data_IF_554699396092
#
_entry.id   IF_554699396092
#
_cell.length_a   1.000
_cell.length_b   1.000
_cell.length_c   1.000
_cell.angle_alpha   90.00
_cell.angle_beta   90.00
_cell.angle_gamma   90.00
#
_symmetry.space_group_name_H-M   'P 1'
#
loop_
_entity.id
_entity.type
_entity.pdbx_description
1 polymer ?
#
# COMPACT_ATOMS: atom_id res chain seq x y z
N UNK A 1 -11.24 -72.73 9.79
CA UNK A 1 -9.23 -72.93 9.61
C UNK A 1 -8.97 -71.68 9.36
N UNK A 2 -8.36 -70.91 9.30
CA UNK A 2 -7.32 -70.03 9.57
C UNK A 2 -6.65 -69.46 10.50
N UNK A 3 -6.07 -69.67 11.38
CA UNK A 3 -5.00 -69.64 11.99
C UNK A 3 -3.98 -68.32 11.66
N UNK A 4 -4.09 -67.06 12.33
CA UNK A 4 -2.95 -66.18 12.10
C UNK A 4 -2.67 -65.70 13.56
N UNK A 5 -1.42 -66.16 14.17
CA UNK A 5 -0.80 -66.03 15.41
C UNK A 5 -0.66 -64.86 15.72
N UNK A 6 -0.94 -63.88 16.55
CA UNK A 6 -0.30 -63.22 17.72
C UNK A 6 0.98 -62.99 17.23
N UNK A 7 1.75 -62.54 17.11
CA UNK A 7 2.82 -62.17 17.39
C UNK A 7 3.51 -60.62 18.27
N UNK A 8 3.55 -61.12 19.87
CA UNK A 8 3.49 -60.05 21.09
C UNK A 8 5.02 -59.70 19.91
N UNK A 9 4.50 -58.22 19.78
CA UNK A 9 5.55 -57.30 19.82
C UNK A 9 5.76 -56.33 20.91
N UNK A 10 6.87 -56.19 21.99
CA UNK A 10 7.27 -55.55 22.69
C UNK A 10 6.43 -54.15 22.82
N UNK A 11 6.07 -53.47 23.36
CA UNK A 11 5.67 -51.76 23.27
C UNK A 11 7.10 -51.08 23.49
N UNK A 12 7.72 -50.65 22.59
CA UNK A 12 8.94 -49.55 22.27
C UNK A 12 8.37 -48.76 23.46
N UNK A 13 9.26 -48.96 24.56
CA UNK A 13 8.62 -47.16 25.24
C UNK A 13 9.25 -46.20 24.63
N UNK A 14 8.52 -45.87 23.40
CA UNK A 14 8.55 -44.05 23.21
C UNK A 14 8.94 -42.96 24.31
N UNK A 15 9.87 -42.89 24.60
CA UNK A 15 9.86 -42.02 25.66
C UNK A 15 9.36 -40.62 25.13
N UNK A 16 8.32 -40.20 25.37
CA UNK A 16 7.53 -39.21 25.44
C UNK A 16 8.38 -38.03 26.28
N UNK A 17 8.95 -37.38 25.91
CA UNK A 17 9.95 -36.25 26.22
C UNK A 17 8.76 -35.30 26.70
N UNK A 18 8.03 -35.72 27.68
CA UNK A 18 6.88 -33.94 27.78
C UNK A 18 7.69 -32.86 27.93
N UNK A 19 7.56 -32.21 26.82
CA UNK A 19 8.57 -30.77 26.67
C UNK A 19 7.08 -29.96 27.37
N UNK A 20 7.95 -29.37 28.99
CA UNK A 20 7.13 -28.84 29.96
C UNK A 20 5.31 -28.20 29.04
N UNK A 21 4.59 -28.28 29.61
CA UNK A 21 3.18 -27.67 29.02
C UNK A 21 3.12 -26.25 28.86
N UNK A 22 3.79 -25.37 29.77
CA UNK A 22 4.23 -24.38 29.24
C UNK A 22 4.87 -23.29 28.05
N UNK A 23 6.33 -24.39 28.00
CA UNK A 23 6.79 -24.30 26.58
C UNK A 23 6.33 -24.73 25.86
N UNK A 24 5.18 -25.47 25.65
CA UNK A 24 4.66 -25.60 24.36
C UNK A 24 3.73 -24.59 24.16
N UNK A 25 2.75 -24.19 24.84
CA UNK A 25 1.51 -23.07 25.09
C UNK A 25 2.23 -21.73 24.98
N UNK A 26 3.79 -21.35 25.35
CA UNK A 26 4.55 -20.01 25.35
C UNK A 26 4.64 -20.65 23.73
N UNK A 27 5.22 -21.45 22.87
CA UNK A 27 5.79 -21.62 21.52
C UNK A 27 4.03 -21.19 21.04
N UNK A 28 3.39 -21.86 21.15
CA UNK A 28 1.96 -21.67 20.55
C UNK A 28 2.04 -20.56 20.25
N UNK A 29 1.75 -19.67 21.54
CA UNK A 29 1.16 -18.03 21.33
C UNK A 29 2.65 -17.54 20.93
N UNK A 30 3.26 -16.99 20.95
CA UNK A 30 4.35 -16.64 20.06
C UNK A 30 4.29 -16.36 18.67
N UNK A 31 4.00 -17.87 18.32
CA UNK A 31 3.91 -18.87 16.89
C UNK A 31 2.66 -17.90 16.15
N UNK A 32 1.78 -17.73 16.84
CA UNK A 32 0.26 -17.01 16.11
C UNK A 32 0.52 -16.22 15.30
N UNK A 33 -0.09 -16.29 14.14
CA UNK A 33 0.16 -15.38 12.92
C UNK A 33 -0.32 -13.82 12.94
N UNK A 34 -1.45 -13.58 14.03
CA UNK A 34 -1.40 -12.56 15.18
C UNK A 34 -0.96 -11.79 15.98
N UNK A 35 -0.14 -12.47 16.32
CA UNK A 35 0.96 -11.82 17.56
C UNK A 35 1.94 -11.72 17.17
N UNK A 36 2.60 -12.84 16.17
CA UNK A 36 3.73 -12.15 14.70
C UNK A 36 3.80 -10.73 14.26
N UNK A 37 2.13 -10.43 13.64
CA UNK A 37 1.63 -9.29 13.45
C UNK A 37 1.71 -8.29 14.04
N UNK A 38 1.70 -8.55 15.28
CA UNK A 38 1.67 -7.23 16.17
C UNK A 38 3.36 -7.05 16.39
N UNK A 39 4.07 -8.15 16.62
CA UNK A 39 5.32 -7.69 17.56
C UNK A 39 6.22 -7.24 16.15
N UNK A 40 5.66 -7.78 14.69
CA UNK A 40 6.45 -6.69 13.70
C UNK A 40 5.23 -5.45 13.15
N UNK A 41 4.53 -5.11 13.73
CA UNK A 41 4.55 -3.30 13.61
C UNK A 41 4.68 -2.50 14.75
N UNK A 42 5.10 -3.44 15.72
CA UNK A 42 5.87 -2.43 17.53
C UNK A 42 7.42 -2.57 17.02
N UNK A 43 8.18 -3.18 16.44
CA UNK A 43 9.33 -3.49 16.00
C UNK A 43 9.54 -2.44 14.66
N UNK A 44 8.36 -2.53 13.60
CA UNK A 44 8.48 -1.33 13.16
C UNK A 44 8.60 0.04 13.21
N UNK A 45 7.44 -0.29 14.30
CA UNK A 45 7.74 1.51 14.85
C UNK A 45 8.87 1.76 15.19
N UNK A 46 9.27 1.24 16.33
CA UNK A 46 11.19 1.33 17.05
C UNK A 46 11.62 1.52 15.79
N UNK A 47 11.98 1.16 15.07
CA UNK A 47 12.79 1.08 13.82
C UNK A 47 12.53 2.73 13.49
N UNK A 48 11.13 3.21 13.20
CA UNK A 48 11.21 4.49 12.46
C UNK A 48 11.71 5.82 13.82
N UNK A 49 11.27 5.03 15.25
CA UNK A 49 11.60 5.76 15.73
C UNK A 49 12.99 6.27 16.16
N UNK A 50 14.02 4.66 16.10
CA UNK A 50 15.36 4.85 16.21
C UNK A 50 15.84 5.72 14.71
N UNK A 51 15.14 5.52 13.50
CA UNK A 51 15.53 6.34 12.29
C UNK A 51 15.54 7.65 12.35
N UNK A 52 14.54 8.28 13.06
CA UNK A 52 13.73 9.59 13.25
C UNK A 52 15.00 10.17 14.19
N UNK A 53 15.35 9.78 15.71
CA UNK A 53 16.14 10.05 16.60
C UNK A 53 17.13 10.08 15.91
N UNK A 54 17.94 9.36 15.13
CA UNK A 54 19.20 9.26 13.98
C UNK A 54 19.70 10.67 13.31
N UNK A 55 18.56 10.43 12.43
CA UNK A 55 18.09 12.17 11.88
C UNK A 55 18.07 13.56 12.22
N UNK A 56 17.33 13.35 13.56
CA UNK A 56 17.32 14.56 14.48
C UNK A 56 18.63 15.37 15.25
N UNK A 57 18.55 14.33 15.75
CA UNK A 57 19.89 14.47 16.92
C UNK A 57 21.35 14.02 17.10
N UNK A 58 21.19 12.24 16.42
CA UNK A 58 22.74 11.79 16.64
C UNK A 58 23.33 12.19 15.30
N UNK A 59 22.79 12.33 14.34
CA UNK A 59 23.74 12.62 12.49
C UNK A 59 24.78 13.53 12.87
N UNK A 60 26.03 12.73 13.38
CA UNK A 60 26.98 13.52 13.43
C UNK A 60 27.92 13.50 12.02
N UNK A 61 29.13 14.62 11.47
CA UNK A 61 29.38 14.67 10.61
C UNK A 61 30.74 13.04 10.19
N UNK A 62 31.25 12.42 9.49
CA UNK A 62 32.27 11.85 9.02
C UNK A 62 33.84 12.12 9.56
N UNK A 63 34.40 11.30 9.83
CA UNK A 63 35.36 11.24 11.21
C UNK A 63 36.46 12.80 11.36
N UNK A 64 36.47 12.97 12.41
CA UNK A 64 37.26 11.35 13.11
C UNK A 64 36.08 10.30 14.39
N UNK A 65 35.07 11.26 14.65
CA UNK A 65 34.18 10.15 14.91
C UNK A 65 33.71 9.61 14.27
N UNK A 66 33.43 8.47 14.34
CA UNK A 66 32.80 7.57 13.18
C UNK A 66 31.33 7.36 13.42
N UNK A 67 30.68 6.70 12.70
CA UNK A 67 29.46 6.39 12.95
C UNK A 67 28.86 6.08 14.37
N UNK A 68 27.73 6.52 14.99
CA UNK A 68 27.65 6.85 16.50
C UNK A 68 26.84 4.95 16.37
N UNK A 69 27.14 4.56 18.29
CA UNK A 69 26.58 3.63 18.03
C UNK A 69 25.16 2.80 18.04
N UNK A 70 24.07 3.78 18.16
CA UNK A 70 22.83 4.28 17.60
C UNK A 70 22.74 4.19 15.61
N UNK A 71 23.91 4.59 15.12
CA UNK A 71 23.82 4.25 13.47
C UNK A 71 24.26 3.03 13.15
N UNK A 72 25.05 2.36 14.06
CA UNK A 72 25.12 1.25 13.78
C UNK A 72 24.09 -0.05 14.15
N UNK A 73 23.54 0.12 14.97
CA UNK A 73 22.07 -0.62 15.08
C UNK A 73 21.14 -0.15 13.90
N UNK A 74 20.91 0.84 13.31
CA UNK A 74 19.85 1.13 12.56
C UNK A 74 20.60 0.39 11.03
N UNK A 75 21.79 0.32 10.79
CA UNK A 75 22.64 -0.34 9.30
C UNK A 75 21.68 -1.45 9.69
N UNK A 76 22.56 -2.18 10.81
CA UNK A 76 22.35 -3.31 11.48
C UNK A 76 20.62 -3.87 10.95
N UNK A 77 20.00 -3.00 11.35
CA UNK A 77 18.17 -3.63 11.33
C UNK A 77 18.15 -3.25 10.33
N UNK A 78 18.83 -2.71 8.77
CA UNK A 78 18.23 -2.18 7.73
C UNK A 78 18.84 -3.45 7.00
N UNK A 79 20.12 -4.03 7.35
CA UNK A 79 20.60 -5.23 6.74
C UNK A 79 19.53 -6.52 6.62
N UNK A 80 18.70 -6.51 8.28
CA UNK A 80 18.24 -7.76 8.39
C UNK A 80 16.81 -7.20 7.66
N UNK A 81 16.22 -6.37 7.21
CA UNK A 81 15.40 -6.20 6.20
C UNK A 81 16.08 -6.45 4.80
N UNK A 82 17.05 -6.23 4.18
CA UNK A 82 17.61 -6.81 3.01
C UNK A 82 17.44 -8.31 2.94
N UNK A 83 17.82 -9.21 4.09
CA UNK A 83 17.97 -10.54 3.85
C UNK A 83 16.65 -10.93 4.00
N UNK A 84 15.46 -10.46 4.46
CA UNK A 84 14.19 -10.78 4.40
C UNK A 84 13.71 -10.40 2.84
N UNK A 85 13.87 -9.44 2.29
CA UNK A 85 13.83 -9.21 0.69
C UNK A 85 14.37 -10.26 -0.19
N UNK A 86 15.57 -10.58 0.05
CA UNK A 86 16.64 -11.58 -0.37
C UNK A 86 16.00 -13.11 -0.47
N UNK A 87 15.46 -13.41 0.82
CA UNK A 87 14.28 -14.98 0.77
C UNK A 87 13.27 -14.86 0.19
N UNK A 88 12.87 -13.72 -0.24
CA UNK A 88 11.45 -13.50 -0.29
C UNK A 88 11.66 -13.65 -1.91
N UNK A 89 12.68 -13.15 -2.56
CA UNK A 89 12.81 -12.97 -4.57
C UNK A 89 12.93 -14.09 -4.32
N UNK A 90 14.07 -15.03 -3.67
CA UNK A 90 14.72 -16.54 -3.91
C UNK A 90 13.36 -17.32 -4.06
N UNK A 91 12.35 -17.09 -3.44
CA UNK A 91 11.24 -17.99 -3.27
C UNK A 91 10.06 -17.62 -3.89
N UNK A 92 10.07 -16.86 -4.70
CA UNK A 92 8.75 -16.28 -5.30
C UNK A 92 9.05 -15.44 -6.71
N UNK A 93 10.41 -15.37 -7.34
CA UNK A 93 11.18 -14.33 -8.40
C UNK A 93 9.92 -13.40 -9.27
N UNK A 94 9.05 -14.41 -9.76
CA UNK A 94 8.39 -13.77 -11.04
C UNK A 94 7.40 -12.95 -10.51
N UNK A 95 6.47 -13.13 -9.38
CA UNK A 95 5.32 -13.03 -8.53
C UNK A 95 6.14 -11.78 -7.95
N UNK A 96 7.35 -11.89 -7.16
CA UNK A 96 7.73 -10.56 -6.62
C UNK A 96 7.48 -9.25 -7.21
N UNK A 97 8.36 -9.07 -8.66
CA UNK A 97 8.33 -7.93 -9.69
C UNK A 97 6.91 -7.09 -10.30
N UNK A 98 5.94 -8.11 -9.81
CA UNK A 98 4.60 -7.57 -10.43
C UNK A 98 4.11 -6.77 -9.27
N UNK A 99 4.81 -6.83 -8.23
CA UNK A 99 3.89 -6.20 -7.22
C UNK A 99 4.47 -4.95 -6.88
N UNK A 100 3.65 -3.95 -6.48
CA UNK A 100 3.60 -2.82 -6.78
C UNK A 100 4.57 -2.26 -5.46
N UNK A 101 4.08 -2.84 -4.02
CA UNK A 101 4.66 -2.57 -3.02
C UNK A 101 5.86 -3.41 -3.01
N UNK A 102 5.87 -4.17 -3.51
CA UNK A 102 7.34 -4.83 -3.20
C UNK A 102 8.62 -4.02 -4.25
N UNK A 103 7.74 -3.40 -5.28
CA UNK A 103 8.98 -2.50 -5.88
C UNK A 103 8.90 -1.48 -5.26
N UNK A 104 8.34 -0.65 -4.12
CA UNK A 104 8.27 0.75 -3.39
C UNK A 104 9.60 0.01 -2.00
N UNK A 105 9.50 -1.49 -1.32
CA UNK A 105 10.10 -1.72 -0.92
C UNK A 105 11.67 -1.96 -1.39
N UNK A 106 12.02 -2.35 -2.19
CA UNK A 106 13.15 -2.29 -3.79
C UNK A 106 13.41 -0.55 -3.36
N UNK A 107 12.81 -0.11 -3.93
CA UNK A 107 13.07 1.42 -3.69
C UNK A 107 13.74 2.26 -2.91
N UNK A 108 13.11 2.12 -1.59
CA UNK A 108 13.82 2.38 -0.07
C UNK A 108 14.54 1.37 0.55
N UNK A 109 14.79 0.64 0.20
CA UNK A 109 16.36 -0.14 0.08
C UNK A 109 17.60 0.54 -0.72
N UNK A 110 17.08 0.31 -1.67
CA UNK A 110 18.53 1.22 -2.70
C UNK A 110 18.24 2.85 -2.60
N UNK A 111 17.54 3.59 -2.02
CA UNK A 111 17.74 5.12 -1.42
C UNK A 111 18.25 5.27 -0.12
N UNK A 112 18.39 3.93 0.35
CA UNK A 112 18.97 3.84 2.29
C UNK A 112 20.53 3.34 1.81
N UNK A 113 20.84 2.33 0.96
CA UNK A 113 22.06 2.24 -0.19
C UNK A 113 22.77 3.74 -0.31
N UNK A 114 22.17 4.30 -1.47
CA UNK A 114 22.45 5.21 -2.15
C UNK A 114 22.98 6.46 -0.79
N UNK A 115 21.84 6.81 0.41
CA UNK A 115 22.19 7.68 1.07
C UNK A 115 23.52 7.53 2.37
N UNK A 116 23.59 6.17 2.18
CA UNK A 116 24.64 5.61 2.96
C UNK A 116 25.93 5.50 2.58
N UNK A 117 26.20 5.16 0.92
CA UNK A 117 27.34 5.76 0.24
C UNK A 117 27.86 7.39 0.06
N UNK A 118 26.71 8.26 0.39
CA UNK A 118 27.02 9.82 0.16
C UNK A 118 27.37 10.36 0.90
N UNK A 119 26.80 9.23 2.29
CA UNK A 119 27.61 10.26 3.91
C UNK A 119 28.65 9.45 4.44
N UNK A 120 29.45 8.60 3.57
CA UNK A 120 30.72 8.47 3.59
C UNK A 120 31.43 9.05 3.34
N UNK A 121 31.57 10.14 2.31
CA UNK A 121 32.48 11.18 1.76
C UNK A 121 31.94 12.31 2.11
N UNK A 122 32.57 13.11 2.52
CA UNK A 122 33.02 14.51 3.21
C UNK A 122 32.19 15.92 2.13
N UNK A 123 32.40 15.55 1.24
CA UNK A 123 32.02 16.68 0.08
C UNK A 123 30.55 16.47 -0.11
N UNK A 124 29.32 15.32 -0.10
CA UNK A 124 28.48 14.57 -0.07
C UNK A 124 27.30 14.59 1.12
N UNK A 125 28.47 14.95 2.24
CA UNK A 125 27.40 14.55 3.66
C UNK A 125 25.95 15.32 3.79
N UNK A 126 25.54 17.05 3.21
CA UNK A 126 24.50 17.51 3.44
C UNK A 126 23.53 16.61 2.29
N UNK A 127 24.31 15.93 1.09
CA UNK A 127 22.84 15.30 0.14
C UNK A 127 22.91 14.02 0.62
N UNK A 128 23.71 13.28 1.50
CA UNK A 128 23.77 12.26 1.71
C UNK A 128 22.40 12.27 3.02
N UNK A 129 22.48 13.41 3.90
CA UNK A 129 21.66 13.65 5.07
C UNK A 129 20.11 13.65 4.07
N UNK A 130 19.89 14.52 3.14
CA UNK A 130 18.72 14.96 2.47
C UNK A 130 17.82 13.37 1.85
N UNK A 131 18.93 12.74 1.09
CA UNK A 131 18.64 11.55 0.64
C UNK A 131 17.92 10.51 1.93
N UNK A 132 18.53 10.70 2.79
CA UNK A 132 17.70 9.65 4.27
C UNK A 132 16.80 10.42 4.57
N UNK A 133 16.51 11.90 4.27
CA UNK A 133 15.19 12.19 4.93
C UNK A 133 14.30 11.90 4.05
N UNK A 134 14.73 12.16 2.65
CA UNK A 134 13.71 11.23 1.67
C UNK A 134 13.08 10.05 1.91
N UNK A 135 14.39 8.99 2.13
CA UNK A 135 14.47 7.59 2.38
C UNK A 135 13.19 7.35 3.75
N UNK A 136 13.49 8.20 4.95
CA UNK A 136 12.24 8.13 6.14
C UNK A 136 11.19 8.54 5.44
N UNK A 137 10.69 9.09 5.00
CA UNK A 137 9.19 9.15 4.26
C UNK A 137 9.07 8.10 3.59
N UNK A 138 9.60 7.47 2.55
CA UNK A 138 9.08 6.44 2.14
C UNK A 138 9.38 5.13 3.30
N UNK A 139 9.97 4.82 4.04
CA UNK A 139 9.54 4.01 5.15
C UNK A 139 8.61 4.27 5.52
N UNK A 140 8.09 5.92 5.98
CA UNK A 140 7.07 6.09 6.68
C UNK A 140 6.13 5.15 5.90
N UNK A 141 5.63 5.43 4.61
CA UNK A 141 4.84 4.88 3.49
C UNK A 141 4.07 3.65 3.33
N UNK A 142 5.16 3.01 4.07
CA UNK A 142 5.31 1.47 4.26
C UNK A 142 4.69 1.31 5.34
N UNK A 143 4.27 1.58 6.29
CA UNK A 143 3.36 1.54 7.58
C UNK A 143 1.92 1.55 6.96
N UNK A 144 1.60 1.91 5.52
CA UNK A 144 0.12 2.15 4.75
C UNK A 144 0.11 0.77 4.55
N UNK A 145 0.99 0.29 3.93
CA UNK A 145 1.14 -1.26 3.54
C UNK A 145 0.84 -2.33 4.94
N UNK A 146 1.31 -2.00 5.60
CA UNK A 146 1.49 -3.27 7.09
C UNK A 146 0.16 -3.29 7.65
N UNK A 147 -0.27 -1.75 7.90
CA UNK A 147 -2.09 -1.34 8.02
C UNK A 147 -2.78 -2.16 7.36
N UNK A 148 -2.46 -2.68 5.66
CA UNK A 148 -4.02 -2.30 4.93
C UNK A 148 -4.24 -4.12 5.31
N UNK A 149 -3.50 -5.03 6.43
CA UNK A 149 -4.07 -5.90 6.93
C UNK A 149 -5.06 -6.38 8.18
N UNK A 150 -5.60 -4.60 8.23
CA UNK A 150 -6.33 -4.77 9.63
C UNK A 150 -7.62 -4.46 9.05
N UNK A 151 -9.05 -4.51 9.47
CA UNK A 151 -10.12 -4.96 9.14
C UNK A 151 -10.80 -3.63 8.58
N UNK A 152 -10.89 -2.93 9.59
CA UNK A 152 -11.43 -1.50 9.47
C UNK A 152 -10.57 -0.65 8.83
N UNK A 153 -9.03 -0.43 8.59
CA UNK A 153 -8.36 0.32 7.84
C UNK A 153 -7.59 -0.77 6.31
N UNK A 154 -8.11 -1.57 6.24
CA UNK A 154 -7.57 -2.03 5.06
C UNK A 154 -8.65 -1.66 3.78
N UNK A 155 -10.16 -1.95 3.49
CA UNK A 155 -11.06 -1.35 2.73
C UNK A 155 -10.47 -0.37 2.49
N UNK A 156 -10.58 0.47 3.55
CA UNK A 156 -10.81 1.73 2.89
C UNK A 156 -9.20 2.40 2.26
N UNK A 157 -7.88 2.02 2.81
CA UNK A 157 -6.31 1.93 2.23
C UNK A 157 -7.17 1.42 0.39
N UNK A 158 -7.46 0.30 0.68
CA UNK A 158 -7.46 0.09 -1.21
C UNK A 158 -8.21 0.88 -1.67
N UNK A 159 -9.61 1.68 -1.72
CA UNK A 159 -10.39 2.26 -1.75
C UNK A 159 -9.60 3.99 -2.20
N UNK A 160 -8.80 4.24 -1.35
CA UNK A 160 -7.75 5.07 -1.93
C UNK A 160 -6.90 5.08 -3.06
N UNK A 161 -6.15 3.90 -2.85
CA UNK A 161 -5.75 3.41 -3.93
C UNK A 161 -6.13 3.56 -5.48
N UNK A 162 -7.42 2.89 -5.32
CA UNK A 162 -8.49 3.68 -6.42
C UNK A 162 -8.73 4.89 -6.80
N UNK A 163 -9.17 5.59 -6.02
CA UNK A 163 -9.34 7.01 -6.42
C UNK A 163 -7.60 7.68 -6.73
N UNK A 164 -6.99 7.41 -6.42
CA UNK A 164 -5.79 8.37 -7.11
C UNK A 164 -6.03 7.89 -8.21
N UNK A 165 -6.70 7.47 -9.61
CA UNK A 165 -6.48 7.31 -10.91
C UNK A 165 -7.34 8.89 -11.32
N UNK A 166 -8.67 9.34 -10.03
CA UNK A 166 -9.08 10.33 -10.44
C UNK A 166 -8.69 11.81 -9.95
N UNK A 167 -7.94 11.85 -9.11
CA UNK A 167 -6.65 12.74 -8.42
C UNK A 167 -5.85 13.02 -9.94
N UNK A 168 -5.30 11.97 -10.92
CA UNK A 168 -4.48 12.19 -11.37
C UNK A 168 -5.39 12.95 -13.03
N UNK A 169 -6.59 12.30 -13.20
CA UNK A 169 -7.13 13.24 -13.79
C UNK A 169 -7.57 14.77 -14.00
N UNK A 170 -7.84 15.09 -12.39
CA UNK A 170 -7.75 16.33 -11.74
C UNK A 170 -6.60 17.26 -11.80
N UNK A 171 -5.83 16.77 -11.44
CA UNK A 171 -4.16 17.39 -11.71
C UNK A 171 -3.84 17.89 -12.98
N UNK A 172 -4.71 16.97 -14.18
CA UNK A 172 -4.41 17.68 -15.13
C UNK A 172 -5.08 18.65 -15.85
N UNK A 173 -6.31 19.15 -15.21
CA UNK A 173 -7.06 20.08 -15.46
C UNK A 173 -6.84 21.38 -14.45
N UNK A 174 -6.39 20.93 -13.48
CA UNK A 174 -5.74 22.11 -12.80
C UNK A 174 -4.34 22.07 -13.12
N UNK A 175 -4.01 21.45 -13.55
CA UNK A 175 -2.45 21.70 -14.52
C UNK A 175 -2.42 22.60 -15.54
N UNK A 176 -2.84 22.60 -16.03
CA UNK A 176 -3.64 23.20 -17.63
C UNK A 176 -4.29 24.79 -17.27
N UNK A 177 -5.31 24.55 -16.18
CA UNK A 177 -5.43 25.83 -15.60
C UNK A 177 -4.47 26.92 -14.82
N UNK A 178 -3.97 26.09 -13.70
CA UNK A 178 -3.04 26.34 -13.16
C UNK A 178 -1.47 27.59 -14.56
N UNK A 179 -0.96 26.98 -15.25
CA UNK A 179 -0.22 27.23 -16.30
C UNK A 179 -0.91 28.57 -16.85
N UNK A 180 -1.93 28.84 -17.34
CA UNK A 180 -2.32 29.82 -18.12
C UNK A 180 -2.84 30.77 -17.28
N UNK A 181 -3.19 30.69 -15.79
CA UNK A 181 -3.34 31.59 -15.09
C UNK A 181 -1.65 32.05 -14.62
N UNK A 182 -1.02 31.50 -14.28
CA UNK A 182 0.41 31.57 -13.85
C UNK A 182 1.63 32.49 -14.83
N UNK A 183 1.36 31.65 -16.06
CA UNK A 183 2.25 32.59 -17.40
C UNK A 183 1.56 34.17 -17.68
N UNK A 184 -0.17 33.97 -17.67
CA UNK A 184 -0.56 35.15 -17.37
C UNK A 184 -0.42 36.32 -16.17
N UNK A 185 -0.03 35.86 -15.19
CA UNK A 185 -0.14 36.64 -13.95
C UNK A 185 0.89 37.68 -14.23
N UNK A 186 2.20 36.61 -14.55
CA UNK A 186 4.03 36.54 -14.25
C UNK A 186 4.21 37.68 -15.36
N UNK A 187 3.47 37.83 -16.69
CA UNK A 187 3.00 38.92 -17.76
C UNK A 187 3.16 39.83 -17.47
N UNK A 188 1.81 40.14 -16.90
CA UNK A 188 0.84 41.49 -16.66
C UNK A 188 1.82 41.93 -15.42
N UNK A 189 2.50 41.54 -14.30
CA UNK A 189 2.81 42.33 -13.20
C UNK A 189 4.49 42.21 -13.47
N UNK A 190 5.59 41.45 -13.68
CA UNK A 190 6.63 42.03 -14.61
C UNK A 190 7.04 41.57 -15.70
N UNK A 191 7.68 43.07 -16.23
CA UNK A 191 8.06 42.92 -17.65
C UNK A 191 9.06 42.35 -18.10
N UNK A 192 9.80 42.33 -16.97
CA UNK A 192 11.18 41.71 -17.55
C UNK A 192 12.08 40.79 -15.78
N UNK A 193 12.16 39.25 -16.12
CA UNK A 193 12.92 38.46 -15.27
C UNK A 193 13.66 37.39 -15.62
N UNK A 194 14.76 37.66 -15.78
CA UNK A 194 16.23 36.96 -16.50
C UNK A 194 16.32 35.58 -15.28
N UNK A 195 15.71 35.27 -13.97
CA UNK A 195 16.49 34.42 -13.71
C UNK A 195 14.51 32.72 -13.72
N UNK A 196 15.56 32.10 -14.75
CA UNK A 196 14.35 31.14 -14.64
C UNK A 196 13.83 30.10 -13.55
N UNK A 197 14.45 30.10 -12.48
CA UNK A 197 14.13 29.37 -10.87
C UNK A 197 13.08 30.21 -10.09
N UNK A 198 13.15 31.38 -10.34
CA UNK A 198 12.14 32.28 -9.63
C UNK A 198 10.50 32.64 -10.48
N UNK A 199 11.01 32.60 -12.11
CA UNK A 199 9.43 32.76 -13.15
C UNK A 199 9.06 30.91 -12.21
N UNK A 200 9.97 29.68 -12.57
CA UNK A 200 8.75 28.96 -11.94
C UNK A 200 8.76 28.77 -10.57
N UNK A 201 8.92 29.57 -9.83
CA UNK A 201 8.53 29.90 -8.69
C UNK A 201 6.88 30.61 -8.65
N UNK A 202 7.11 31.44 -9.64
CA UNK A 202 5.99 32.77 -9.81
C UNK A 202 4.95 32.24 -10.35
N UNK A 203 5.41 31.10 -11.71
CA UNK A 203 4.10 30.80 -12.31
C UNK A 203 3.42 29.37 -12.02
N UNK A 204 4.04 28.81 -11.48
CA UNK A 204 3.29 27.37 -10.43
C UNK A 204 3.41 27.64 -8.70
N UNK A 205 4.33 27.72 -8.21
CA UNK A 205 3.92 27.79 -6.86
C UNK A 205 3.02 28.90 -6.15
N UNK A 206 2.90 30.00 -6.66
CA UNK A 206 2.36 30.80 -6.37
C UNK A 206 0.98 30.40 -6.77
N UNK A 207 0.60 30.46 -7.72
CA UNK A 207 -0.87 29.97 -7.70
C UNK A 207 -1.60 29.04 -7.01
N UNK A 208 -1.11 27.50 -6.81
CA UNK A 208 -1.25 27.07 -6.67
C UNK A 208 -0.93 27.01 -4.76
N UNK A 209 -0.66 27.84 -4.39
CA UNK A 209 -0.78 28.44 -3.03
C UNK A 209 -2.01 29.51 -2.99
N UNK A 210 -2.34 29.89 -3.52
CA UNK A 210 -3.79 30.91 -3.91
C UNK A 210 -4.99 30.09 -3.96
N UNK A 211 -5.11 28.10 -4.50
CA UNK A 211 -6.35 27.27 -3.87
C UNK A 211 -6.43 27.17 -2.73
N UNK A 212 -5.34 27.57 -1.58
CA UNK A 212 -5.14 27.13 -0.29
C UNK A 212 -5.45 28.95 0.22
N UNK A 213 -6.01 29.63 -0.51
CA UNK A 213 -6.04 30.36 0.11
C UNK A 213 -5.19 31.57 0.71
N UNK A 214 -4.24 31.26 0.62
CA UNK A 214 -2.85 32.33 0.59
C UNK A 214 -2.55 33.02 -0.38
N UNK A 215 -2.59 34.23 -0.35
CA UNK A 215 -2.78 35.43 -1.46
C UNK A 215 -2.06 36.48 -1.02
N UNK A 216 -1.01 36.72 -1.60
CA UNK A 216 -0.11 38.09 -0.87
C UNK A 216 -1.08 39.31 -2.09
N UNK A 217 -2.24 39.75 -1.26
CA UNK A 217 -2.85 41.01 -2.10
C UNK A 217 -1.53 41.79 -1.71
N UNK A 218 -1.14 42.55 -0.98
CA UNK A 218 -0.34 43.74 -0.65
C UNK A 218 0.82 43.85 -1.95
N UNK A 219 1.35 42.54 -2.42
CA UNK A 219 2.23 42.40 -3.39
C UNK A 219 1.51 42.82 -5.03
N UNK A 220 0.04 42.59 -5.33
CA UNK A 220 -0.81 42.08 -6.49
C UNK A 220 -1.32 43.90 -6.86
N UNK A 221 -1.66 44.75 -5.66
CA UNK A 221 -2.27 45.42 -5.20
C UNK A 221 -1.46 46.88 -5.92
N UNK A 222 -0.19 46.76 -6.37
CA UNK A 222 0.22 48.05 -6.58
C UNK A 222 1.07 48.93 -5.39
N UNK A 223 0.28 49.13 -3.98
CA UNK A 223 0.81 50.16 -3.04
C UNK A 223 2.20 49.38 -2.95
N UNK A 224 3.28 49.24 -3.16
CA UNK A 224 4.80 48.91 -2.71
C UNK A 224 4.91 50.13 -1.32
N UNK A 225 5.13 48.49 -0.15
CA UNK A 225 4.71 49.70 0.93
C UNK A 225 6.39 49.35 1.58
N UNK A 226 7.23 48.10 1.03
CA UNK A 226 8.10 47.19 2.12
C UNK A 226 8.98 46.52 1.29
N UNK A 227 9.65 46.57 0.14
CA UNK A 227 10.71 45.96 -0.54
C UNK A 227 11.31 46.98 -1.36
N UNK A 228 12.80 46.75 -1.01
CA UNK A 228 13.49 48.01 -2.45
C UNK A 228 13.57 47.08 -3.92
N UNK A 229 12.67 48.06 -4.81
CA UNK A 229 12.34 47.19 -6.12
C UNK A 229 13.46 47.48 -6.96
N UNK A 230 13.95 47.69 -8.41
CA UNK A 230 14.78 48.03 -9.37
C UNK A 230 13.68 47.97 -10.64
N UNK A 231 13.70 48.27 -11.35
CA UNK A 231 13.29 48.67 -13.08
C UNK A 231 14.92 48.48 -13.85
N UNK A 232 15.94 48.65 -13.33
CA UNK A 232 16.72 48.43 -14.29
C UNK A 232 17.42 47.43 -14.82
N UNK A 233 17.68 46.83 -15.97
CA UNK A 233 17.67 45.26 -16.61
C UNK A 233 19.35 45.14 -15.66
N UNK A 234 19.97 46.10 -15.80
CA UNK A 234 20.93 45.74 -15.34
C UNK A 234 21.83 45.13 -13.86
N UNK A 235 21.01 45.90 -12.86
CA UNK A 235 20.79 45.80 -11.51
C UNK A 235 19.87 44.05 -11.66
N UNK A 236 18.73 44.07 -12.24
CA UNK A 236 17.80 42.50 -11.90
C UNK A 236 18.79 41.69 -12.40
N UNK A 237 19.64 41.65 -13.12
CA UNK A 237 20.85 40.52 -13.55
C UNK A 237 21.97 40.49 -12.60
N UNK A 238 22.05 41.31 -11.85
CA UNK A 238 22.68 41.40 -10.61
C UNK A 238 22.40 40.45 -9.78
N UNK A 239 21.04 40.31 -9.55
CA UNK A 239 20.27 40.07 -8.53
C UNK A 239 18.70 40.37 -8.02
N UNK A 240 18.88 42.01 -7.91
CA UNK A 240 17.64 42.72 -7.87
C UNK A 240 16.56 42.41 -8.37
N UNK A 241 15.40 42.64 -7.40
CA UNK A 241 14.09 41.80 -7.64
C UNK A 241 13.52 43.21 -8.25
N UNK A 242 12.58 42.98 -9.31
CA UNK A 242 11.98 43.87 -10.42
C UNK A 242 10.77 44.27 -9.33
N UNK A 243 10.33 45.51 -9.96
CA UNK A 243 9.08 46.29 -9.29
C UNK A 243 7.94 45.71 -10.03
N UNK A 244 6.96 45.52 -9.39
CA UNK A 244 5.55 45.18 -9.75
C UNK A 244 5.23 46.53 -10.97
N UNK A 245 4.78 46.16 -11.91
CA UNK A 245 3.90 47.20 -12.97
C UNK A 245 2.25 47.07 -12.77
N UNK A 246 2.11 48.88 -12.33
CA UNK A 246 0.36 48.59 -12.30
C UNK A 246 -0.66 49.61 -13.19
N UNK A 247 0.24 49.29 -14.18
CA UNK A 247 -0.63 49.87 -15.46
C UNK A 247 -1.96 48.61 -16.02
N UNK A 248 -2.17 47.43 -15.54
CA UNK A 248 -2.81 46.33 -15.90
C UNK A 248 -3.32 45.94 -14.58
N UNK A 249 -3.40 46.50 -13.38
CA UNK A 249 -3.22 46.08 -12.16
C UNK A 249 -4.86 45.40 -12.16
N UNK A 250 -6.07 46.37 -13.07
CA UNK A 250 -7.26 45.58 -12.55
C UNK A 250 -7.27 44.37 -13.76
N UNK A 251 -6.85 43.89 -14.80
CA UNK A 251 -6.94 42.61 -15.22
C UNK A 251 -6.46 41.68 -14.71
N UNK A 252 -5.15 41.48 -13.67
CA UNK A 252 -4.75 41.08 -12.67
C UNK A 252 -5.76 40.63 -11.58
N UNK A 253 -6.87 41.68 -10.97
CA UNK A 253 -7.24 41.24 -9.95
C UNK A 253 -8.66 40.26 -11.10
N UNK A 254 -8.81 40.83 -11.95
CA UNK A 254 -10.38 40.18 -12.55
C UNK A 254 -9.84 38.56 -12.53
N UNK A 255 -8.34 38.11 -13.32
CA UNK A 255 -8.02 37.41 -13.57
C UNK A 255 -7.75 35.91 -12.05
N UNK A 256 -7.68 36.77 -11.02
CA UNK A 256 -7.08 36.32 -9.88
C UNK A 256 -9.00 35.97 -9.40
N UNK A 257 -9.44 36.78 -9.64
CA UNK A 257 -11.35 36.94 -9.05
C UNK A 257 -11.72 35.14 -10.06
N UNK A 258 -11.32 35.70 -11.61
CA UNK A 258 -11.97 34.45 -12.64
C UNK A 258 -10.89 32.86 -11.69
N UNK A 259 -9.92 32.86 -11.47
CA UNK A 259 -9.06 31.76 -11.37
C UNK A 259 -9.29 31.50 -10.06
N UNK A 260 -9.75 32.05 -8.61
CA UNK A 260 -10.36 31.70 -7.26
C UNK A 260 -11.75 31.16 -8.09
N UNK A 261 -12.56 31.79 -8.70
CA UNK A 261 -13.92 30.78 -8.89
C UNK A 261 -14.03 29.81 -9.19
N UNK A 262 -12.94 29.57 -10.64
CA UNK A 262 -12.80 28.24 -11.24
C UNK A 262 -12.52 27.23 -10.64
N UNK A 263 -11.10 27.43 -10.12
CA UNK A 263 -10.48 26.78 -9.45
C UNK A 263 -11.47 26.01 -7.52
N UNK A 264 -11.64 27.35 -6.80
CA UNK A 264 -12.17 26.92 -5.47
C UNK A 264 -13.71 26.49 -5.40
N UNK A 265 -14.80 27.10 -6.52
CA UNK A 265 -15.99 26.59 -6.52
C UNK A 265 -16.57 25.62 -7.53
N UNK A 266 -15.78 25.75 -8.80
CA UNK A 266 -15.53 24.51 -9.23
C UNK A 266 -15.06 23.28 -9.51
N UNK A 267 -13.25 23.79 -9.88
CA UNK A 267 -12.78 22.45 -9.78
C UNK A 267 -12.53 21.72 -8.85
N UNK A 268 -12.35 21.87 -7.14
CA UNK A 268 -12.31 21.50 -5.98
C UNK A 268 -13.62 20.37 -5.53
N UNK A 269 -14.84 21.27 -5.92
CA UNK A 269 -16.49 20.73 -5.60
C UNK A 269 -16.53 19.73 -6.10
N UNK A 270 -16.20 19.45 -7.97
CA UNK A 270 -15.88 18.69 -8.59
C UNK A 270 -15.17 17.31 -8.09
N UNK A 271 -13.71 17.98 -7.91
CA UNK A 271 -12.94 16.56 -7.03
C UNK A 271 -14.07 15.91 -6.15
N UNK A 272 -14.32 16.56 -5.23
CA UNK A 272 -15.17 15.94 -3.78
C UNK A 272 -16.14 15.10 -4.32
N UNK A 273 -17.09 15.84 -5.53
CA UNK A 273 -18.45 15.31 -5.93
C UNK A 273 -17.36 13.71 -6.76
N UNK A 274 -16.60 13.51 -7.58
CA UNK A 274 -15.66 12.75 -7.84
C UNK A 274 -15.35 11.85 -6.86
N UNK A 275 -15.05 11.89 -6.04
CA UNK A 275 -13.81 10.86 -4.91
C UNK A 275 -15.72 10.76 -4.06
N UNK A 276 -16.51 10.97 -3.69
CA UNK A 276 -17.55 10.67 -3.21
C UNK A 276 -18.55 9.67 -4.05
N UNK A 277 -18.23 9.65 -5.35
CA UNK A 277 -19.13 8.72 -6.81
C UNK A 277 -17.86 7.64 -6.62
N UNK A 278 -16.91 7.56 -6.76
CA UNK A 278 -15.81 6.85 -6.89
C UNK A 278 -16.17 5.63 -5.35
N UNK A 279 -15.99 6.66 -3.58
CA UNK A 279 -16.29 5.96 -3.02
C UNK A 279 -16.99 5.18 -2.68
N UNK A 280 -18.45 5.58 -3.14
CA UNK A 280 -19.29 4.53 -2.99
C UNK A 280 -19.20 3.57 -3.58
N UNK A 281 -18.87 3.87 -5.01
CA UNK A 281 -18.93 2.69 -5.97
C UNK A 281 -18.07 1.39 -5.80
N UNK A 282 -16.94 2.00 -5.34
CA UNK A 282 -16.27 1.12 -4.99
C UNK A 282 -15.98 0.52 -4.02
N UNK A 283 -16.63 1.21 -2.57
CA UNK A 283 -16.96 0.63 -1.12
C UNK A 283 -17.39 -0.56 -1.47
N UNK A 284 -18.95 -0.96 -1.91
CA UNK A 284 -19.73 -1.98 -2.03
C UNK A 284 -19.34 -3.07 -2.25
N UNK A 285 -18.02 -3.32 -3.52
CA UNK A 285 -17.04 -4.21 -3.94
C UNK A 285 -15.98 -4.46 -3.02
N UNK A 286 -14.87 -2.87 -2.37
CA UNK A 286 -14.18 -3.35 -1.86
C UNK A 286 -13.68 -4.24 -0.89
N UNK A 287 -14.68 -4.65 0.17
CA UNK A 287 -15.01 -5.83 1.48
C UNK A 287 -14.46 -7.24 0.78
N UNK A 288 -15.21 -7.17 -0.60
CA UNK A 288 -14.70 -8.69 -1.19
C UNK A 288 -13.39 -9.01 -1.35
N UNK A 289 -12.60 -8.18 -2.03
CA UNK A 289 -11.26 -7.34 -2.75
C UNK A 289 -10.14 -7.36 -1.29
N UNK A 290 -10.81 -6.96 -0.33
CA UNK A 290 -10.16 -6.64 0.94
C UNK A 290 -9.99 -8.31 1.34
N UNK A 291 -10.78 -9.18 1.97
CA UNK A 291 -10.95 -10.54 2.38
C UNK A 291 -10.33 -11.11 1.45
N UNK A 292 -9.94 -11.29 -0.03
CA UNK A 292 -9.20 -12.00 -0.80
C UNK A 292 -7.75 -11.40 -0.37
N UNK A 293 -7.09 -10.29 -0.49
CA UNK A 293 -5.90 -9.91 -0.43
C UNK A 293 -5.66 -9.91 0.91
N UNK A 294 -6.34 -9.97 2.12
CA UNK A 294 -5.93 -10.35 3.38
C UNK A 294 -5.41 -11.94 3.42
N UNK A 295 -6.41 -12.75 2.90
CA UNK A 295 -5.64 -14.00 2.74
C UNK A 295 -4.65 -14.21 2.58
N UNK A 296 -4.31 -14.07 1.10
CA UNK A 296 -2.41 -13.69 0.58
C UNK A 296 -1.74 -13.18 1.52
N UNK A 297 -1.90 -12.03 2.31
CA UNK A 297 -1.56 -11.83 3.46
C UNK A 297 -1.28 -12.32 4.61
N UNK A 298 -1.96 -12.93 4.99
CA UNK A 298 -2.03 -14.30 5.98
C UNK A 298 -1.41 -15.26 5.69
N UNK A 299 -1.60 -15.66 4.32
CA UNK A 299 -0.25 -17.09 4.28
C UNK A 299 0.70 -16.59 4.20
N UNK A 300 1.15 -15.80 3.52
CA UNK A 300 2.61 -14.71 3.72
C UNK A 300 2.87 -14.88 5.06
N UNK A 301 2.53 -14.03 6.09
CA UNK A 301 3.01 -14.00 7.49
C UNK A 301 2.72 -15.18 7.91
N UNK A 302 2.06 -16.38 7.76
CA UNK A 302 2.40 -17.49 8.27
C UNK A 302 3.74 -18.78 7.67
N UNK A 303 4.18 -17.98 6.76
CA UNK A 303 5.17 -18.84 6.00
C UNK A 303 6.33 -18.43 6.52
N UNK A 304 6.36 -16.55 7.11
CA UNK A 304 7.51 -16.33 7.86
C UNK A 304 7.99 -16.46 8.85
N UNK A 305 9.53 -16.34 9.24
CA UNK A 305 9.71 -17.05 10.66
C UNK A 305 9.18 -15.58 11.85
N UNK A 306 8.68 -16.63 12.90
CA UNK A 306 7.78 -15.54 13.40
C UNK A 306 8.43 -14.46 14.63
N UNK A 307 9.83 -14.56 14.27
CA UNK A 307 10.94 -13.19 14.56
C UNK A 307 10.88 -11.98 14.08
N UNK A 308 10.87 -11.09 14.28
CA UNK A 308 10.23 -9.64 14.05
C UNK A 308 11.59 -9.46 13.35
N UNK A 309 12.27 -8.67 12.60
CA UNK A 309 13.22 -7.63 12.09
C UNK A 309 13.79 -7.06 13.27
N UNK A 310 14.51 -7.17 14.62
CA UNK A 310 16.24 -7.66 14.32
C UNK A 310 16.47 -8.92 14.20
N UNK A 311 15.34 -9.72 15.72
CA UNK A 311 16.06 -10.93 15.73
C UNK A 311 15.64 -11.95 14.63
N UNK A 312 15.13 -11.74 13.73
CA UNK A 312 14.91 -12.62 12.44
C UNK A 312 15.83 -13.14 12.34
N UNK A 313 17.38 -12.58 12.03
CA UNK A 313 18.81 -13.17 12.11
C UNK A 313 18.79 -14.60 12.85
N UNK A 314 18.47 -14.46 13.46
CA UNK A 314 18.73 -15.86 14.72
C UNK A 314 17.57 -17.21 14.06
N UNK A 315 16.52 -16.90 13.70
CA UNK A 315 15.74 -17.23 12.44
C UNK A 315 16.17 -18.09 11.62
N UNK A 316 17.20 -17.61 10.42
CA UNK A 316 18.02 -17.61 9.66
C UNK A 316 19.04 -17.92 9.94
N UNK A 317 19.94 -17.87 10.81
CA UNK A 317 20.85 -18.33 11.21
C UNK A 317 20.67 -20.38 11.44
N UNK A 318 19.62 -20.38 12.48
CA UNK A 318 18.80 -21.88 12.34
C UNK A 318 18.68 -22.46 11.55
N UNK A 319 18.02 -22.02 10.60
CA UNK A 319 17.29 -22.53 9.48
C UNK A 319 17.88 -22.84 8.06
N UNK A 320 19.37 -22.18 8.38
CA UNK A 320 20.98 -22.21 7.64
C UNK A 320 21.82 -23.64 8.02
N UNK A 321 21.80 -23.73 9.45
CA UNK A 321 22.41 -24.33 10.38
C UNK A 321 21.98 -25.82 9.96
N UNK A 322 20.21 -26.09 10.31
CA UNK A 322 19.59 -26.85 9.94
C UNK A 322 19.61 -27.48 8.34
N UNK A 323 19.71 -26.92 7.59
CA UNK A 323 19.81 -27.33 5.50
C UNK A 323 21.41 -27.59 5.34
N UNK A 324 22.20 -27.18 6.30
CA UNK A 324 23.71 -27.39 6.31
C UNK A 324 23.89 -28.86 6.97
N UNK A 325 23.81 -28.63 8.40
CA UNK A 325 23.98 -30.21 9.21
C UNK A 325 23.02 -31.23 8.67
N UNK A 326 21.54 -31.22 8.31
CA UNK A 326 20.78 -31.98 9.14
C UNK A 326 19.78 -32.89 7.72
N UNK A 327 20.00 -32.05 6.55
CA UNK A 327 19.52 -32.92 5.25
C UNK A 327 18.16 -33.48 5.62
N UNK A 328 17.59 -33.10 6.02
CA UNK A 328 16.38 -33.84 6.93
C UNK A 328 15.22 -33.88 5.26
N UNK A 329 14.70 -34.83 4.88
CA UNK A 329 13.48 -34.91 3.72
C UNK A 329 12.41 -34.17 4.88
N UNK A 330 11.60 -33.79 4.21
CA UNK A 330 10.09 -32.92 4.70
C UNK A 330 9.23 -34.28 5.08
N UNK A 331 8.70 -34.42 6.39
CA UNK A 331 8.07 -35.61 6.73
C UNK A 331 6.65 -35.50 5.72
N UNK A 332 6.17 -36.23 4.80
CA UNK A 332 5.21 -36.41 4.55
C UNK A 332 3.93 -37.14 5.27
N UNK A 333 3.38 -36.80 6.18
CA UNK A 333 2.94 -37.38 6.75
C UNK A 333 1.42 -36.89 6.59
N UNK A 334 0.33 -36.81 5.81
CA UNK A 334 -1.34 -36.89 5.57
C UNK A 334 -2.19 -36.90 5.15
N UNK A 335 -1.75 -38.56 5.19
CA UNK A 335 -2.80 -38.79 3.57
C UNK A 335 -4.07 -39.43 4.24
N UNK A 336 -4.40 -40.02 5.39
CA UNK A 336 -5.10 -40.67 6.24
C UNK A 336 -6.56 -39.89 6.43
N UNK A 337 -5.76 -38.30 6.86
CA UNK A 337 -7.27 -37.36 7.19
C UNK A 337 -7.70 -36.68 6.04
N UNK A 338 -7.21 -37.00 4.92
CA UNK A 338 -7.82 -36.30 3.90
C UNK A 338 -8.67 -37.07 3.50
N UNK A 339 -9.13 -38.66 3.71
CA UNK A 339 -10.07 -39.18 2.87
C UNK A 339 -11.74 -39.29 3.51
N UNK A 340 -11.34 -38.87 5.13
CA UNK A 340 -13.13 -38.83 5.90
C UNK A 340 -13.32 -37.39 5.31
N UNK A 341 -12.40 -36.17 5.31
CA UNK A 341 -12.67 -35.05 5.08
C UNK A 341 -13.47 -35.11 3.58
N UNK A 342 -13.08 -35.62 2.40
CA UNK A 342 -13.77 -35.96 1.14
C UNK A 342 -14.73 -36.36 1.36
N UNK A 343 -15.29 -37.21 1.94
CA UNK A 343 -16.34 -38.26 2.21
C UNK A 343 -17.68 -37.47 2.96
N UNK A 344 -17.41 -36.51 3.95
CA UNK A 344 -17.87 -36.02 4.50
C UNK A 344 -18.14 -34.41 4.08
N UNK A 345 -17.78 -33.68 2.62
CA UNK A 345 -17.54 -32.50 2.03
C UNK A 345 -18.40 -33.28 0.54
N UNK A 346 -18.52 -34.20 0.47
CA UNK A 346 -19.41 -35.25 -0.35
C UNK A 346 -20.69 -34.93 -0.34
N UNK A 347 -21.05 -35.47 1.49
CA UNK A 347 -22.26 -35.93 1.86
C UNK A 347 -22.81 -34.17 1.82
N UNK A 348 -22.01 -33.38 2.56
CA UNK A 348 -22.34 -31.78 2.61
C UNK A 348 -23.04 -31.01 1.35
N UNK A 349 -22.23 -31.91 0.22
CA UNK A 349 -22.70 -31.42 -1.02
C UNK A 349 -24.15 -32.09 -1.62
N UNK A 350 -24.05 -32.94 -1.21
CA UNK A 350 -25.34 -33.49 -2.45
C UNK A 350 -26.99 -33.36 -1.22
N UNK A 351 -26.89 -32.87 -0.01
CA UNK A 351 -27.66 -32.14 0.90
C UNK A 351 -27.97 -30.54 0.31
N UNK A 352 -26.77 -29.76 -0.06
CA UNK A 352 -27.29 -28.32 -0.83
C UNK A 352 -27.44 -29.02 -1.81
N UNK A 353 -27.36 -29.34 -2.75
CA UNK A 353 -27.56 -29.50 -3.77
C UNK A 353 -29.23 -30.00 -4.22
N UNK A 354 -29.85 -31.03 -3.25
CA UNK A 354 -31.40 -31.47 -3.34
C UNK A 354 -31.91 -30.96 -2.28
N UNK A 355 -31.90 -29.55 -1.75
CA UNK A 355 -32.06 -28.28 -0.56
C UNK A 355 -32.50 -27.09 -2.23
N UNK A 356 -31.39 -26.68 -3.00
CA UNK A 356 -31.30 -26.16 -3.78
C UNK A 356 -32.31 -26.52 -5.08
N UNK A 357 -32.38 -28.17 -5.26
CA UNK A 357 -33.13 -28.85 -6.51
C UNK A 357 -34.52 -29.01 -5.69
N UNK A 358 -35.43 -28.69 -4.62
CA UNK A 358 -36.41 -28.57 -3.76
C UNK A 358 -36.76 -27.05 -4.26
N UNK A 359 -35.95 -25.92 -3.70
CA UNK A 359 -36.30 -25.07 -3.82
C UNK A 359 -36.38 -24.44 -5.72
N UNK A 360 -35.81 -24.65 -6.24
CA UNK A 360 -36.13 -24.92 -7.69
C UNK A 360 -37.66 -25.49 -8.33
N UNK A 361 -37.68 -26.57 -7.49
CA UNK A 361 -39.17 -27.16 -8.14
C UNK A 361 -40.21 -26.85 -7.65
N UNK A 362 -39.98 -26.17 -6.46
CA UNK A 362 -40.75 -24.99 -5.65
C UNK A 362 -41.31 -23.82 -6.29
N UNK A 363 -40.49 -23.11 -7.40
CA UNK A 363 -40.43 -21.59 -7.95
C UNK A 363 -41.67 -21.93 -8.50
N UNK A 364 -42.32 -20.50 -8.46
CA UNK A 364 -43.85 -20.77 -9.56
C UNK A 364 -43.55 -20.68 -10.86
N UNK A 365 -42.83 -20.43 -11.63
CA UNK A 365 -41.80 -20.52 -12.53
C UNK A 365 -41.50 -21.69 -13.00
N UNK A 366 -41.55 -22.90 -12.37
CA UNK A 366 -41.21 -24.55 -12.55
C UNK A 366 -42.37 -25.24 -12.40
N UNK A 367 -43.52 -24.54 -10.92
CA UNK A 367 -45.00 -24.49 -11.05
C UNK A 367 -45.74 -24.68 -12.01
N UNK A 368 -45.60 -23.33 -12.76
CA UNK A 368 -46.57 -23.10 -13.86
C UNK A 368 -46.04 -23.93 -15.01
N UNK A 369 -45.11 -24.09 -15.08
CA UNK A 369 -44.29 -24.64 -16.08
C UNK A 369 -44.94 -26.45 -15.98
N UNK A 370 -44.79 -27.03 -15.04
CA UNK A 370 -45.15 -28.60 -14.92
C UNK A 370 -46.90 -28.51 -14.93
N UNK A 371 -47.73 -27.23 -14.13
CA UNK A 371 -49.05 -27.38 -15.05
C UNK A 371 -48.89 -26.79 -16.30
N UNK A 372 -48.89 -26.10 -16.79
CA UNK A 372 -48.45 -26.14 -18.22
C UNK A 372 -48.33 -27.24 -18.93
N UNK A 373 -47.74 -28.37 -19.09
CA UNK A 373 -46.86 -29.20 -19.41
C UNK A 373 -47.90 -30.10 -18.91
N UNK A 374 -48.65 -30.64 -18.03
CA UNK A 374 -49.58 -31.52 -17.68
C UNK A 374 -50.65 -30.80 -18.23
N UNK A 375 -51.22 -29.76 -18.25
CA UNK A 375 -52.43 -29.35 -19.20
C UNK A 375 -52.25 -29.58 -20.59
N UNK A 376 -50.60 -29.50 -20.92
CA UNK A 376 -51.06 -29.60 -22.84
C UNK A 376 -51.23 -31.12 -23.47
N UNK A 377 -50.48 -32.45 -21.94
CA UNK A 377 -50.56 -33.40 -22.71
C UNK A 377 -51.86 -34.07 -22.64
N UNK A 378 -52.57 -34.07 -21.61
CA UNK A 378 -54.18 -34.59 -22.02
C UNK A 378 -54.74 -33.63 -23.25
N UNK A 379 -54.97 -32.07 -23.38
CA UNK A 379 -55.23 -31.91 -24.68
C UNK A 379 -54.65 -32.14 -26.14
N UNK A 380 -53.44 -32.52 -25.99
CA UNK A 380 -52.76 -33.26 -27.31
C UNK A 380 -53.17 -35.09 -27.38
N UNK A 381 -53.89 -35.69 -26.31
CA UNK A 381 -54.15 -37.05 -26.64
C UNK A 381 -55.81 -36.67 -27.02
N UNK A 382 -56.35 -35.36 -26.08
CA UNK A 382 -57.82 -35.61 -26.93
C UNK A 382 -58.00 -35.25 -28.50
N UNK A 383 -56.95 -34.32 -28.84
CA UNK A 383 -56.72 -33.88 -30.27
C UNK A 383 -56.52 -35.33 -31.36
N UNK A 384 -55.36 -36.35 -30.82
CA UNK A 384 -55.62 -37.29 -31.80
C UNK A 384 -56.41 -38.33 -31.36
N UNK A 385 -57.05 -38.28 -30.66
CA UNK A 385 -58.46 -39.34 -30.00
C UNK A 385 -59.41 -38.67 -31.19
N UNK A 386 -59.69 -37.15 -31.54
CA UNK A 386 -60.77 -36.45 -32.20
C UNK A 386 -60.05 -36.63 -33.58
N UNK A 387 -58.76 -36.99 -34.15
CA UNK A 387 -58.73 -36.93 -35.77
C UNK A 387 -58.42 -38.76 -36.17
N UNK A 388 -58.36 -39.58 -35.05
CA UNK A 388 -58.82 -40.63 -35.30
C UNK A 388 -60.32 -41.70 -35.76
N UNK A 389 -61.28 -40.44 -35.62
CA UNK A 389 -62.49 -40.51 -35.43
C UNK A 389 -62.95 -40.07 -37.05
#
# INVERSE_FOLDING_TARGET
SHTCASQGGRPSKAITLKRPFLLHRWRQFWFAPVTSFLGNVLMYFLFLFLFAYILLVDFKPPPPDGPAPSELVLYFWVFTLVCEEIRQVRTVFILYIQDIWNKCDITALALFILGLICRMFPWTYNFGRAVLCVDYVVFTLRLIHIFAVHKQLGPKIIIVGKMVKDVFFFLFFLGVWLMAYGVANQALLYSYDSRPGWIIRRVFYRPYMHIYGQIPLDEIDGVCVFVECTDNVTLIHQGAEPCPQSDANWLVLILLSVYLLVTNILLVNLLIAMFSYTFNKVQEHSDVHWKFQRYNLIVEYHSRPCLSPPFIIISHLHIFFKRVIQRLPSNKSQHFKASLLNTWESTLKENLLSTQGKKQRESDTERLKRTSTKSVNPVTVLSYSQINN
#
